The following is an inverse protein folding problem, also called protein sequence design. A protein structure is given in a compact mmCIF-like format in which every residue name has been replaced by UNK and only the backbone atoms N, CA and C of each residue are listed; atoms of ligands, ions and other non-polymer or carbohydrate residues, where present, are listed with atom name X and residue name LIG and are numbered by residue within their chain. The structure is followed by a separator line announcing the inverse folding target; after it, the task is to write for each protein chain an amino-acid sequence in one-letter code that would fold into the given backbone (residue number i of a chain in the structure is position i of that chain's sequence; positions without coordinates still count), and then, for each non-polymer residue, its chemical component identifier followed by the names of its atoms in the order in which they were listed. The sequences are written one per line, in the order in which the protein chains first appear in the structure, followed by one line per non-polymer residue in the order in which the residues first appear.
data_IF_514493315329
#
_entry.id   IF_514493315329
#
_cell.length_a   1.000
_cell.length_b   1.000
_cell.length_c   1.000
_cell.angle_alpha   90.00
_cell.angle_beta   90.00
_cell.angle_gamma   90.00
#
_symmetry.space_group_name_H-M   'P 1'
#
loop_
_entity.id
_entity.type
_entity.pdbx_description
1 polymer ?
#
# COMPACT_ATOMS: atom_id res chain seq x y z
N UNK A 1 -28.70 4.31 22.65
CA UNK A 1 -27.46 3.87 22.12
C UNK A 1 -27.62 3.77 20.76
N UNK A 2 -26.82 4.17 19.80
CA UNK A 2 -26.64 3.87 18.19
C UNK A 2 -26.09 2.18 18.28
N UNK A 3 -26.75 1.60 17.64
CA UNK A 3 -26.48 0.32 16.82
C UNK A 3 -24.95 0.32 16.01
N UNK A 4 -24.26 -0.51 15.90
CA UNK A 4 -23.23 -0.39 15.22
C UNK A 4 -23.21 -0.12 13.71
N UNK A 5 -24.07 -1.56 13.26
CA UNK A 5 -24.67 -1.41 11.75
C UNK A 5 -25.23 0.06 11.13
N UNK A 6 -26.17 1.15 11.92
CA UNK A 6 -26.42 2.32 11.35
C UNK A 6 -25.78 3.20 11.83
N UNK A 7 -24.37 2.88 12.60
CA UNK A 7 -22.77 3.79 12.55
C UNK A 7 -22.23 3.72 11.40
N UNK A 8 -22.00 2.32 11.29
CA UNK A 8 -21.28 2.04 9.69
C UNK A 8 -22.19 2.32 8.24
N UNK A 9 -23.62 2.16 8.49
CA UNK A 9 -23.88 2.70 7.22
C UNK A 9 -24.33 4.04 6.68
N UNK A 10 -24.43 4.82 7.94
CA UNK A 10 -24.12 6.35 7.89
C UNK A 10 -22.97 6.87 7.54
N UNK A 11 -21.89 5.81 7.91
CA UNK A 11 -20.72 6.35 7.75
C UNK A 11 -20.24 6.21 6.17
N UNK A 12 -21.08 4.81 5.88
CA UNK A 12 -20.86 4.89 4.13
C UNK A 12 -21.36 6.04 3.26
N UNK A 13 -22.38 6.12 3.51
CA UNK A 13 -23.35 6.94 3.25
C UNK A 13 -22.54 8.62 2.85
N UNK A 14 -22.09 9.11 4.15
CA UNK A 14 -21.26 9.80 4.10
C UNK A 14 -19.76 10.12 3.78
N UNK A 15 -19.49 9.26 3.03
CA UNK A 15 -17.83 8.69 2.51
C UNK A 15 -16.62 9.16 3.81
N UNK A 16 -16.96 8.25 4.79
CA UNK A 16 -16.13 8.59 6.51
C UNK A 16 -15.31 7.64 5.28
N UNK A 17 -13.87 8.18 6.23
CA UNK A 17 -12.57 7.17 6.32
C UNK A 17 -12.19 6.77 7.09
N UNK A 18 -12.94 6.88 8.57
CA UNK A 18 -12.19 6.47 10.18
C UNK A 18 -14.13 6.78 10.95
N UNK A 19 -14.11 5.91 11.86
CA UNK A 19 -15.12 5.84 12.81
C UNK A 19 -14.18 6.41 14.35
N UNK A 20 -14.61 6.93 15.25
CA UNK A 20 -13.98 6.99 16.18
C UNK A 20 -14.77 7.06 17.52
N UNK A 21 -14.56 6.02 18.25
CA UNK A 21 -16.00 5.73 19.31
C UNK A 21 -14.85 5.79 20.54
N UNK A 22 -15.16 6.87 21.52
CA UNK A 22 -14.53 6.99 22.74
C UNK A 22 -15.52 7.48 23.78
N UNK A 23 -15.70 7.36 25.00
CA UNK A 23 -16.58 6.77 26.11
C UNK A 23 -16.08 8.62 26.53
N UNK A 24 -17.37 8.95 26.18
CA UNK A 24 -17.63 11.05 26.51
C UNK A 24 -17.74 11.73 25.53
N UNK A 25 -17.54 10.94 24.36
CA UNK A 25 -17.57 11.74 23.27
C UNK A 25 -18.81 11.64 22.45
N UNK A 26 -19.76 12.03 21.29
CA UNK A 26 -20.63 11.63 20.56
C UNK A 26 -19.62 10.55 19.52
N UNK A 27 -20.15 9.45 18.45
CA UNK A 27 -19.55 9.27 17.47
C UNK A 27 -18.79 10.22 16.90
N UNK A 28 -17.71 10.22 16.58
CA UNK A 28 -16.57 10.81 15.54
C UNK A 28 -16.45 10.35 13.83
N UNK A 29 -16.97 11.01 13.13
CA UNK A 29 -16.13 10.07 11.70
C UNK A 29 -15.39 11.27 10.98
N UNK A 30 -14.81 10.93 10.13
CA UNK A 30 -13.51 11.38 9.66
C UNK A 30 -13.92 11.62 8.03
N UNK A 31 -14.48 13.41 7.83
CA UNK A 31 -14.82 13.57 6.60
C UNK A 31 -13.69 14.21 5.92
N UNK A 32 -13.46 13.75 4.46
CA UNK A 32 -12.27 14.42 4.00
C UNK A 32 -11.25 15.13 4.82
N UNK A 33 -10.99 14.13 5.56
CA UNK A 33 -9.75 14.78 6.77
C UNK A 33 -10.12 15.37 8.18
N UNK A 34 -10.99 15.89 7.46
CA UNK A 34 -12.03 16.46 9.40
C UNK A 34 -12.62 15.73 9.85
N UNK A 35 -12.66 15.75 11.37
CA UNK A 35 -13.39 14.81 12.35
C UNK A 35 -14.94 15.74 13.00
N UNK A 36 -15.42 15.41 12.73
CA UNK A 36 -17.32 15.80 12.54
C UNK A 36 -17.80 14.81 13.44
N UNK A 37 -18.85 15.43 14.40
CA UNK A 37 -19.31 14.62 15.31
C UNK A 37 -20.57 13.93 15.06
N UNK A 38 -21.05 12.76 14.95
CA UNK A 38 -22.57 12.13 14.56
C UNK A 38 -23.19 12.04 15.69
N UNK A 39 -24.50 12.91 15.60
CA UNK A 39 -24.80 13.13 16.77
C UNK A 39 -24.54 13.86 17.97
N UNK A 40 -25.39 13.80 18.94
CA UNK A 40 -24.86 14.96 20.40
C UNK A 40 -24.73 13.87 21.89
N UNK A 41 -25.34 12.82 21.23
CA UNK A 41 -25.37 11.84 22.46
C UNK A 41 -24.31 11.73 23.01
N UNK A 42 -23.07 11.78 23.85
CA UNK A 42 -21.77 10.92 24.37
C UNK A 42 -21.97 9.42 24.22
N UNK A 43 -21.07 8.61 24.21
CA UNK A 43 -20.79 7.17 24.42
C UNK A 43 -20.82 6.93 26.01
N UNK A 44 -21.26 5.93 26.60
CA UNK A 44 -20.81 4.85 27.47
C UNK A 44 -19.97 4.00 27.75
N UNK A 45 -19.54 3.74 28.27
CA UNK A 45 -18.48 2.06 28.45
C UNK A 45 -19.26 1.11 28.01
N UNK A 46 -20.69 1.06 28.39
CA UNK A 46 -21.60 -0.01 28.13
C UNK A 46 -21.38 -0.21 26.48
N UNK A 47 -21.64 0.93 25.93
CA UNK A 47 -21.48 0.90 24.02
C UNK A 47 -20.49 1.20 23.73
N UNK A 48 -19.77 1.15 24.11
CA UNK A 48 -17.90 1.10 23.45
C UNK A 48 -17.69 -0.71 23.79
N UNK A 49 -18.09 -0.89 24.67
CA UNK A 49 -17.56 -2.74 25.30
C UNK A 49 -18.62 -3.41 24.17
N UNK A 50 -20.08 -2.91 23.86
CA UNK A 50 -21.05 -3.96 23.28
C UNK A 50 -20.77 -3.71 21.81
N UNK A 51 -20.39 -2.74 21.41
CA UNK A 51 -19.16 -2.32 19.91
C UNK A 51 -18.39 -3.54 20.11
N UNK A 52 -17.40 -3.68 20.86
CA UNK A 52 -15.79 -4.21 20.90
C UNK A 52 -16.28 -5.99 21.08
N UNK A 53 -17.13 -6.59 21.34
CA UNK A 53 -18.07 -7.71 21.43
C UNK A 53 -18.67 -7.93 20.55
N UNK A 54 -19.09 -7.25 19.86
CA UNK A 54 -19.87 -7.64 18.55
C UNK A 54 -18.65 -7.51 16.82
N UNK A 55 -17.49 -7.02 17.31
CA UNK A 55 -16.38 -7.11 16.39
C UNK A 55 -15.12 -8.18 16.95
N UNK A 56 -14.95 -8.25 17.47
CA UNK A 56 -13.93 -8.85 18.07
C UNK A 56 -14.25 -10.40 18.47
N UNK A 57 -12.89 -11.42 17.91
CA UNK A 57 -13.27 -12.75 17.98
C UNK A 57 -12.84 -13.33 19.85
N UNK A 58 -13.20 -14.15 20.14
CA UNK A 58 -12.72 -14.83 21.43
C UNK A 58 -11.05 -14.63 21.75
N UNK A 59 -10.31 -15.13 20.65
CA UNK A 59 -8.79 -14.89 20.72
C UNK A 59 -8.45 -13.50 20.86
N UNK A 60 -9.30 -12.63 19.69
CA UNK A 60 -8.49 -11.16 20.04
C UNK A 60 -9.08 -10.63 21.09
N UNK A 61 -10.09 -10.79 21.98
CA UNK A 61 -10.68 -10.82 23.29
C UNK A 61 -9.65 -10.96 24.19
N UNK A 62 -8.94 -11.79 24.50
CA UNK A 62 -8.61 -12.47 24.89
C UNK A 62 -6.96 -11.67 24.85
N UNK A 63 -6.47 -10.99 23.74
CA UNK A 63 -5.76 -10.19 23.64
C UNK A 63 -5.44 -8.97 23.86
N UNK A 64 -6.53 -8.01 23.99
CA UNK A 64 -7.39 -7.15 24.41
C UNK A 64 -6.70 -7.16 25.85
N UNK A 65 -7.44 -8.08 26.57
CA UNK A 65 -7.78 -7.93 28.09
C UNK A 65 -6.40 -7.99 28.62
N UNK A 66 -5.12 -9.05 27.91
CA UNK A 66 -3.94 -9.21 28.30
C UNK A 66 -3.47 -7.72 27.97
N UNK A 67 -3.02 -6.98 26.57
CA UNK A 67 -1.98 -6.12 26.21
C UNK A 67 -2.94 -4.69 26.17
N UNK A 68 -4.38 -4.57 26.73
CA UNK A 68 -4.85 -3.35 26.32
C UNK A 68 -4.83 -2.83 25.32
N UNK A 69 -4.71 -3.21 24.19
CA UNK A 69 -5.17 -2.95 22.37
C UNK A 69 -4.83 -4.66 21.72
N UNK A 70 -5.75 -4.20 20.75
CA UNK A 70 -5.46 -5.26 19.32
C UNK A 70 -5.95 -4.67 18.53
N UNK A 71 -4.92 -4.99 17.23
CA UNK A 71 -5.81 -4.58 16.25
C UNK A 71 -6.02 -5.74 15.30
N UNK A 72 -6.74 -5.60 14.41
CA UNK A 72 -7.76 -6.54 13.42
C UNK A 72 -8.49 -6.13 11.95
N UNK A 73 -8.70 -6.97 11.18
CA UNK A 73 -9.41 -6.80 10.43
C UNK A 73 -10.68 -7.32 10.29
N UNK A 74 -11.98 -7.20 9.93
CA UNK A 74 -13.44 -7.79 9.99
C UNK A 74 -13.90 -7.26 8.68
N UNK A 75 -14.93 -8.15 8.34
CA UNK A 75 -15.55 -7.77 7.11
C UNK A 75 -16.94 -7.87 7.77
N UNK A 76 -17.84 -6.40 7.93
CA UNK A 76 -18.73 -6.46 8.68
C UNK A 76 -20.02 -6.75 7.79
N UNK A 77 -20.87 -7.51 8.11
CA UNK A 77 -22.05 -7.88 7.05
C UNK A 77 -21.92 -7.59 5.62
N UNK A 78 -20.79 -8.42 5.26
CA UNK A 78 -20.71 -7.92 3.76
C UNK A 78 -20.93 -6.59 3.12
N UNK A 79 -21.10 -5.19 4.06
CA UNK A 79 -21.72 -4.11 3.81
C UNK A 79 -19.77 -3.59 3.48
N UNK A 80 -19.04 -3.90 4.66
CA UNK A 80 -17.53 -2.99 4.49
C UNK A 80 -16.61 -3.99 5.19
N UNK A 81 -15.60 -3.83 4.56
CA UNK A 81 -14.17 -4.15 5.47
C UNK A 81 -13.84 -2.91 6.36
N UNK A 82 -13.60 -3.55 7.38
CA UNK A 82 -12.92 -2.33 8.27
C UNK A 82 -11.87 -2.84 8.85
N UNK A 83 -10.33 -2.28 8.73
CA UNK A 83 -9.49 -2.20 9.94
C UNK A 83 -9.89 -1.64 11.07
N UNK A 84 -9.97 -2.56 12.22
CA UNK A 84 -10.28 -2.15 13.29
C UNK A 84 -9.16 -1.68 14.47
N UNK A 85 -8.79 -1.14 15.24
CA UNK A 85 -7.59 -0.98 16.36
C UNK A 85 -8.76 -0.40 17.97
N UNK A 86 -8.63 -1.63 18.79
CA UNK A 86 -9.37 -1.67 20.06
C UNK A 86 -8.33 -1.07 21.04
N UNK A 87 -8.82 -0.33 21.91
CA UNK A 87 -7.41 0.55 22.73
C UNK A 87 -7.98 0.81 24.10
N UNK A 88 -7.76 0.85 25.63
CA UNK A 88 -7.50 0.89 26.67
C UNK A 88 -7.19 2.99 26.41
N UNK A 89 -7.97 3.76 27.15
CA UNK A 89 -8.14 4.88 27.43
C UNK A 89 -8.61 5.26 28.46
N UNK A 90 -7.62 5.87 29.60
CA UNK A 90 -7.72 5.92 30.94
C UNK A 90 -9.15 4.94 31.80
N UNK A 91 -8.41 3.79 31.24
CA UNK A 91 -9.06 2.47 31.84
C UNK A 91 -10.25 2.07 30.80
N UNK A 92 -11.18 2.64 30.22
CA UNK A 92 -11.93 3.07 29.32
C UNK A 92 -11.95 2.78 27.95
N UNK A 93 -12.68 1.63 27.35
CA UNK A 93 -12.19 1.04 26.19
C UNK A 93 -12.96 2.54 24.76
N UNK A 94 -12.22 2.37 23.65
CA UNK A 94 -12.06 3.25 22.37
C UNK A 94 -12.12 2.04 21.83
N UNK A 95 -12.27 2.43 20.41
CA UNK A 95 -12.22 2.16 19.51
C UNK A 95 -12.10 3.14 18.03
N UNK A 96 -11.04 3.20 17.11
CA UNK A 96 -10.83 3.48 15.79
C UNK A 96 -10.96 2.52 14.47
N UNK A 97 -11.82 2.51 13.69
CA UNK A 97 -12.53 1.61 12.68
C UNK A 97 -12.09 2.37 11.58
N UNK A 98 -11.15 1.91 10.58
CA UNK A 98 -10.80 2.81 9.21
C UNK A 98 -11.64 2.02 8.35
N UNK A 99 -12.60 2.19 7.78
CA UNK A 99 -13.22 1.87 6.16
C UNK A 99 -12.45 1.45 5.68
N UNK A 100 -12.62 0.04 4.86
CA UNK A 100 -11.92 -0.32 3.33
C UNK A 100 -13.00 -0.67 2.23
N UNK A 101 -12.76 0.28 1.18
CA UNK A 101 -13.61 -0.33 -0.10
C UNK A 101 -13.25 -2.27 0.11
N UNK A 102 -15.00 -2.34 -0.09
CA UNK A 102 -15.03 -4.15 -1.09
C UNK A 102 -14.40 -4.24 -1.94
N UNK A 103 -14.44 -2.93 -3.06
CA UNK A 103 -14.42 -3.00 -4.76
C UNK A 103 -13.20 -2.92 -4.49
N UNK A 104 -12.27 -3.87 -5.68
CA UNK A 104 -11.16 -3.57 -6.04
C UNK A 104 -11.66 -2.26 -7.29
N UNK A 105 -11.18 -1.14 -7.06
CA UNK A 105 -10.85 -0.25 -8.55
C UNK A 105 -9.76 -0.89 -9.38
N UNK A 106 -10.52 -0.94 -10.82
CA UNK A 106 -9.57 -0.93 -11.59
C UNK A 106 -8.10 -0.50 -12.13
N UNK A 107 -6.89 -0.94 -12.78
CA UNK A 107 -6.21 0.11 -13.54
C UNK A 107 -6.42 1.33 -13.83
N UNK A 108 -7.60 1.14 -14.64
CA UNK A 108 -7.92 2.29 -15.76
C UNK A 108 -8.37 3.36 -14.85
N UNK A 109 -9.40 3.08 -13.42
CA UNK A 109 -9.95 4.04 -12.95
C UNK A 109 -8.99 4.19 -11.84
N UNK A 110 -8.24 3.87 -11.72
CA UNK A 110 -6.87 4.37 -10.44
C UNK A 110 -5.97 4.90 -11.28
N UNK A 111 -5.77 5.33 -12.92
CA UNK A 111 -5.35 5.99 -13.91
C UNK A 111 -3.43 5.30 -14.00
N UNK A 112 -3.44 4.03 -13.27
CA UNK A 112 -2.43 3.18 -13.71
C UNK A 112 -1.49 3.93 -14.79
N UNK A 113 -0.05 3.84 -15.30
CA UNK A 113 0.16 3.76 -16.40
C UNK A 113 0.22 2.84 -16.74
N UNK A 114 0.48 2.43 -18.08
CA UNK A 114 0.24 1.37 -19.48
C UNK A 114 1.61 0.38 -18.62
N UNK A 115 2.72 1.31 -18.83
CA UNK A 115 3.70 0.35 -18.02
C UNK A 115 3.85 -0.21 -16.80
N UNK A 116 3.11 0.40 -16.03
CA UNK A 116 3.03 -0.48 -14.66
C UNK A 116 2.11 -1.32 -14.93
N UNK A 117 1.06 -1.31 -15.39
CA UNK A 117 0.14 -2.07 -15.76
C UNK A 117 0.92 -4.11 -16.49
N UNK A 118 2.04 -3.73 -17.36
CA UNK A 118 2.20 -4.12 -18.16
C UNK A 118 3.67 -5.01 -16.97
N UNK A 119 3.66 -5.08 -15.87
CA UNK A 119 4.48 -5.57 -14.80
C UNK A 119 3.59 -6.33 -14.81
N UNK A 120 2.42 -6.54 -14.52
CA UNK A 120 1.86 -8.01 -13.99
C UNK A 120 1.65 -9.35 -14.98
N UNK A 121 2.18 -8.99 -16.24
CA UNK A 121 1.94 -9.73 -17.33
C UNK A 121 3.73 -10.30 -17.08
N UNK A 122 4.85 -10.30 -16.35
CA UNK A 122 5.83 -10.60 -16.36
C UNK A 122 5.64 -11.80 -15.69
N UNK A 123 6.82 -12.92 -16.36
CA UNK A 123 6.87 -14.35 -15.83
C UNK A 123 7.44 -14.41 -14.38
N UNK A 124 8.29 -13.65 -14.46
CA UNK A 124 9.21 -13.74 -13.13
C UNK A 124 9.76 -12.14 -12.61
N UNK A 125 10.61 -11.95 -11.80
CA UNK A 125 11.05 -11.28 -11.01
C UNK A 125 10.34 -10.04 -9.97
N UNK A 126 11.15 -9.13 -9.49
CA UNK A 126 10.68 -8.03 -8.59
C UNK A 126 10.25 -6.74 -8.91
N UNK A 127 9.06 -6.68 -8.30
CA UNK A 127 8.18 -5.41 -8.66
C UNK A 127 8.27 -4.77 -7.54
N UNK A 128 8.72 -3.47 -7.57
CA UNK A 128 8.11 -2.24 -6.10
C UNK A 128 7.24 -1.46 -6.56
N UNK A 129 6.33 -1.49 -4.97
CA UNK A 129 5.51 -0.53 -4.98
C UNK A 129 6.51 0.87 -3.91
N UNK A 130 6.29 1.78 -4.01
CA UNK A 130 7.18 2.50 -2.86
C UNK A 130 6.23 4.19 -2.29
N UNK A 131 6.64 4.26 -1.04
CA UNK A 131 5.96 5.53 -1.16
C UNK A 131 5.09 5.50 0.25
N UNK A 132 5.06 6.92 0.82
CA UNK A 132 4.33 6.87 2.42
C UNK A 132 3.31 6.06 2.69
N UNK A 133 2.86 6.10 4.16
CA UNK A 133 1.39 5.76 4.18
C UNK A 133 0.56 6.64 3.34
N UNK A 134 -0.58 6.01 3.22
CA UNK A 134 -1.74 6.73 2.23
C UNK A 134 -1.48 7.18 1.18
N UNK A 135 -0.50 6.29 0.77
CA UNK A 135 0.03 6.95 -0.87
C UNK A 135 -0.77 5.97 -1.91
N UNK A 136 -1.44 5.07 -1.43
CA UNK A 136 -2.30 3.97 -2.20
C UNK A 136 -1.50 2.89 -2.84
N UNK A 137 -0.32 2.72 -2.37
CA UNK A 137 0.33 1.22 -2.85
C UNK A 137 -0.41 -0.06 -2.80
N UNK A 138 -1.35 -0.26 -1.89
CA UNK A 138 -2.73 -1.35 -1.61
C UNK A 138 -3.46 -1.33 -2.33
N UNK A 139 -3.69 -0.24 -3.30
CA UNK A 139 -5.32 -0.26 -4.07
C UNK A 139 -4.29 -0.37 -5.84
N UNK A 140 -3.05 0.10 -5.84
CA UNK A 140 -2.22 0.12 -6.69
C UNK A 140 -1.93 -1.83 -7.51
N UNK A 141 -1.96 -2.46 -5.96
CA UNK A 141 -1.16 -3.47 -5.98
C UNK A 141 -2.88 -4.58 -6.15
N UNK A 142 -3.52 -4.17 -5.53
CA UNK A 142 -4.86 -4.83 -5.40
C UNK A 142 -5.31 -4.60 -7.29
N UNK A 143 -5.18 -3.21 -7.61
CA UNK A 143 -5.63 -3.32 -9.18
C UNK A 143 -4.97 -4.40 -10.21
N UNK A 144 -3.67 -4.51 -9.90
CA UNK A 144 -2.13 -5.33 -10.23
C UNK A 144 -2.77 -6.76 -10.42
N UNK A 145 -3.04 -7.14 -9.11
CA UNK A 145 -3.12 -8.62 -8.89
C UNK A 145 -4.99 -8.70 -9.36
N UNK A 146 -5.81 -7.86 -9.79
CA UNK A 146 -7.10 -7.98 -9.79
C UNK A 146 -6.98 -8.21 -11.65
N UNK A 147 -5.97 -7.74 -11.95
CA UNK A 147 -5.81 -7.74 -13.55
C UNK A 147 -5.31 -9.29 -13.89
N UNK A 148 -4.42 -10.00 -13.15
CA UNK A 148 -3.60 -10.84 -13.26
C UNK A 148 -5.43 -11.78 -13.07
N UNK A 149 -5.56 -11.56 -12.32
CA UNK A 149 -6.75 -12.58 -11.52
C UNK A 149 -7.94 -12.90 -12.92
N UNK A 150 -8.06 -12.03 -13.88
CA UNK A 150 -9.10 -11.93 -14.88
C UNK A 150 -8.39 -12.26 -16.41
N UNK A 151 -6.84 -12.21 -16.34
CA UNK A 151 -6.45 -12.67 -17.63
C UNK A 151 -5.65 -13.43 -17.79
N UNK A 152 -5.06 -13.89 -16.76
CA UNK A 152 -4.29 -15.38 -16.75
C UNK A 152 -4.56 -16.46 -15.83
N UNK A 153 -4.39 -17.71 -16.04
CA UNK A 153 -4.44 -18.63 -14.95
C UNK A 153 -2.73 -19.08 -14.15
N UNK A 154 -2.87 -18.79 -12.89
CA UNK A 154 -1.45 -18.36 -12.01
C UNK A 154 -2.14 -18.89 -10.59
N UNK A 155 -1.43 -19.02 -10.00
CA UNK A 155 -1.39 -19.35 -7.79
C UNK A 155 -1.09 -17.69 -7.53
N UNK A 156 -1.65 -17.20 -7.06
CA UNK A 156 -1.15 -15.51 -6.36
C UNK A 156 -1.53 -16.05 -4.53
N UNK A 157 -0.49 -15.75 -3.81
CA UNK A 157 -0.35 -16.12 -2.98
C UNK A 157 -0.02 -14.73 -1.88
N UNK A 158 -0.90 -13.83 -1.26
CA UNK A 158 -0.20 -12.37 -0.44
C UNK A 158 0.08 -12.93 0.95
N UNK A 159 0.59 -12.12 1.26
CA UNK A 159 0.88 -11.86 2.93
C UNK A 159 0.66 -10.52 3.12
N UNK A 160 -0.14 -9.89 3.77
CA UNK A 160 -0.60 -8.83 4.05
C UNK A 160 -0.47 -8.65 6.10
N UNK A 161 -0.42 -7.56 6.25
CA UNK A 161 -0.73 -6.85 7.76
C UNK A 161 -1.05 -5.69 8.25
N UNK A 162 -2.79 -5.55 7.92
CA UNK A 162 -4.04 -6.84 7.64
C UNK A 162 -3.95 -6.70 5.98
N UNK A 163 -4.82 -7.69 6.02
CA UNK A 163 -5.54 -7.40 4.43
C UNK A 163 -6.50 -6.90 4.28
N UNK A 164 -6.35 -5.46 3.11
CA UNK A 164 -6.77 -4.64 2.77
C UNK A 164 -7.94 -4.71 2.15
N UNK A 165 -7.68 -5.55 0.86
CA UNK A 165 -9.00 -5.82 -0.03
C UNK A 165 -8.74 -7.30 -0.20
N UNK A 166 -10.33 -7.79 -0.30
CA UNK A 166 -10.39 -9.44 -0.28
C UNK A 166 -10.44 -9.57 -2.19
N UNK A 167 -9.67 -10.79 -2.71
CA UNK A 167 -10.04 -11.00 -3.69
C UNK A 167 -11.01 -12.53 -4.04
N UNK A 168 -11.89 -12.39 -4.78
CA UNK A 168 -12.56 -13.67 -5.23
C UNK A 168 -11.80 -14.07 -6.45
N UNK A 169 -10.81 -15.38 -6.45
CA UNK A 169 -10.75 -16.17 -7.15
C UNK A 169 -11.80 -16.22 -8.89
N UNK A 170 -11.15 -15.44 -9.46
CA UNK A 170 -11.80 -16.21 -11.01
C UNK A 170 -10.82 -16.59 -12.35
N UNK A 171 -10.18 -16.50 -12.70
CA UNK A 171 -9.06 -17.26 -13.45
C UNK A 171 -8.21 -17.51 -12.93
N UNK A 172 -7.27 -17.34 -11.47
CA UNK A 172 -6.18 -17.28 -10.86
C UNK A 172 -7.03 -18.30 -9.70
N UNK A 173 -5.84 -18.83 -8.85
CA UNK A 173 -6.56 -19.56 -7.43
C UNK A 173 -5.95 -18.20 -6.99
N UNK A 174 -6.36 -17.41 -5.72
CA UNK A 174 -5.74 -16.54 -4.51
C UNK A 174 -5.58 -17.41 -3.36
N UNK A 175 -4.74 -16.96 -2.78
CA UNK A 175 -4.83 -17.42 -1.20
C UNK A 175 -4.24 -16.40 -0.53
N UNK A 176 -4.84 -15.58 0.21
CA UNK A 176 -4.67 -14.59 1.05
C UNK A 176 -4.25 -14.85 2.68
N UNK A 177 -3.19 -14.35 2.65
CA UNK A 177 -2.50 -14.81 4.16
C UNK A 177 -2.63 -13.39 4.78
N UNK A 178 -2.88 -13.49 5.98
CA UNK A 178 -2.71 -12.34 7.31
C UNK A 178 -1.48 -12.51 8.13
N UNK A 179 -0.44 -11.62 8.54
CA UNK A 179 0.16 -12.25 9.06
C UNK A 179 -0.35 -12.04 10.56
N UNK A 180 -0.01 -12.58 11.81
CA UNK A 180 -0.50 -12.34 13.30
C UNK A 180 -1.60 -13.39 12.87
N UNK A 181 -2.20 -13.41 11.60
CA UNK A 181 -3.38 -14.42 12.17
C UNK A 181 -3.19 -15.73 11.06
N UNK A 182 -2.86 -16.25 9.99
CA UNK A 182 -2.55 -16.89 9.04
C UNK A 182 -1.16 -16.93 9.38
N UNK A 183 -0.10 -16.33 9.75
CA UNK A 183 1.35 -16.32 9.70
C UNK A 183 1.93 -15.95 10.74
N UNK A 184 2.40 -16.19 11.34
CA UNK A 184 3.71 -15.47 12.56
C UNK A 184 4.08 -14.20 11.59
N UNK A 185 5.19 -14.50 10.75
CA UNK A 185 5.73 -13.10 9.84
C UNK A 185 5.51 -12.99 8.71
N UNK A 186 6.10 -11.82 8.02
CA UNK A 186 5.81 -11.71 6.50
C UNK A 186 7.39 -12.77 6.06
N UNK A 187 8.38 -13.23 6.59
CA UNK A 187 9.55 -13.81 6.37
C UNK A 187 9.21 -15.00 6.27
N UNK A 188 8.44 -15.71 7.70
CA UNK A 188 7.88 -17.11 7.70
C UNK A 188 6.99 -17.53 6.53
N UNK A 189 5.85 -16.44 6.44
CA UNK A 189 4.77 -16.64 5.44
C UNK A 189 5.66 -16.87 4.06
N UNK A 190 6.22 -15.71 3.79
CA UNK A 190 7.33 -16.40 2.39
C UNK A 190 7.94 -17.42 2.25
N UNK A 191 8.95 -17.83 3.56
CA UNK A 191 9.29 -18.99 3.13
C UNK A 191 8.44 -20.27 3.26
N UNK A 192 7.05 -20.36 3.47
CA UNK A 192 6.18 -20.85 3.47
C UNK A 192 5.44 -21.38 2.12
N UNK A 193 5.07 -19.77 1.35
CA UNK A 193 4.44 -19.79 0.34
C UNK A 193 5.32 -20.48 -0.90
N UNK A 194 6.58 -20.28 -0.42
CA UNK A 194 7.55 -20.73 -1.90
C UNK A 194 7.39 -22.63 -2.02
N UNK A 195 6.79 -23.15 -1.04
CA UNK A 195 6.67 -24.58 -1.01
C UNK A 195 4.93 -25.02 -1.60
N UNK A 196 4.40 -23.69 -1.78
CA UNK A 196 2.88 -23.73 -2.14
C UNK A 196 2.49 -23.55 -3.67
N UNK A 197 3.57 -24.00 -4.35
CA UNK A 197 3.12 -23.66 -5.73
C UNK A 197 2.91 -22.38 -6.03
N UNK A 198 3.35 -20.88 -5.64
CA UNK A 198 3.10 -19.99 -6.79
C UNK A 198 3.63 -19.21 -7.59
N UNK A 199 2.95 -18.67 -8.70
CA UNK A 199 3.13 -17.92 -9.81
C UNK A 199 4.01 -16.79 -9.45
N UNK A 200 3.13 -15.81 -8.73
CA UNK A 200 2.31 -14.70 -7.82
C UNK A 200 2.57 -14.63 -6.51
N UNK A 201 3.59 -14.29 -6.07
CA UNK A 201 3.55 -13.71 -4.88
C UNK A 201 3.60 -11.96 -4.16
N UNK A 202 2.49 -11.76 -3.55
CA UNK A 202 2.43 -10.26 -2.86
C UNK A 202 2.88 -10.28 -1.32
N UNK A 203 3.66 -9.19 -1.21
CA UNK A 203 4.52 -9.04 0.22
C UNK A 203 4.03 -7.29 0.71
N UNK A 204 3.10 -7.70 1.43
CA UNK A 204 2.33 -6.47 1.69
C UNK A 204 3.61 -5.44 2.27
N UNK A 205 4.40 -5.52 2.81
CA UNK A 205 5.54 -4.99 3.59
C UNK A 205 7.20 -5.73 3.88
N UNK A 206 7.91 -4.88 2.92
CA UNK A 206 9.37 -5.68 3.13
C UNK A 206 10.10 -4.86 4.36
N UNK A 207 9.95 -4.61 5.02
CA UNK A 207 10.44 -3.60 6.74
C UNK A 207 11.98 -4.85 6.84
N UNK A 208 12.33 -6.10 7.02
CA UNK A 208 13.32 -6.80 7.28
C UNK A 208 14.04 -7.35 6.56
N UNK A 209 15.43 -7.46 6.88
CA UNK A 209 16.16 -7.89 5.68
C UNK A 209 15.74 -9.32 5.82
N UNK A 210 15.41 -9.75 6.55
CA UNK A 210 14.58 -11.45 6.49
C UNK A 210 13.62 -11.50 4.67
N UNK A 211 13.00 -11.08 5.22
CA UNK A 211 11.68 -10.72 4.48
C UNK A 211 12.54 -10.26 2.75
N UNK A 212 13.16 -9.36 3.09
CA UNK A 212 13.73 -8.45 1.76
C UNK A 212 14.15 -9.55 0.99
N UNK A 213 15.29 -10.48 1.45
CA UNK A 213 16.27 -11.61 1.21
C UNK A 213 15.55 -12.52 0.45
N UNK A 214 14.43 -12.92 1.04
CA UNK A 214 14.13 -13.85 0.84
C UNK A 214 12.56 -13.74 -0.21
N UNK A 215 11.87 -12.59 -0.74
CA UNK A 215 11.44 -12.09 -1.75
C UNK A 215 12.70 -11.97 -2.73
N UNK A 216 13.45 -11.50 -2.76
CA UNK A 216 14.89 -11.27 -3.79
C UNK A 216 15.00 -12.68 -4.15
N UNK A 217 15.00 -14.21 -3.21
CA UNK A 217 15.22 -15.07 -3.77
C UNK A 217 14.27 -16.12 -4.15
N UNK A 218 13.03 -15.56 -4.05
CA UNK A 218 11.93 -15.58 -4.61
C UNK A 218 11.70 -15.64 -6.62
N UNK A 219 11.98 -13.82 -6.54
CA UNK A 219 12.24 -13.79 -7.77
C UNK A 219 12.81 -14.24 -8.52
N UNK A 220 13.92 -14.73 -8.28
CA UNK A 220 15.48 -15.89 -8.55
C UNK A 220 14.80 -16.83 -9.04
N UNK A 221 13.92 -17.59 -8.17
CA UNK A 221 13.67 -18.82 -8.81
C UNK A 221 12.68 -18.95 -9.40
N UNK A 222 12.16 -17.85 -9.93
CA UNK A 222 11.26 -17.67 -11.54
C UNK A 222 9.89 -17.40 -11.06
N UNK A 223 9.60 -16.82 -9.37
CA UNK A 223 8.44 -16.47 -9.36
C UNK A 223 8.23 -14.57 -9.39
N UNK A 224 6.88 -14.20 -9.78
CA UNK A 224 6.57 -12.51 -9.77
C UNK A 224 6.43 -12.31 -8.78
N UNK A 225 7.47 -11.53 -8.29
CA UNK A 225 6.93 -10.58 -6.73
C UNK A 225 7.01 -9.73 -6.61
N UNK A 226 5.70 -8.65 -5.99
CA UNK A 226 5.46 -7.74 -5.53
C UNK A 226 5.64 -7.35 -4.31
N UNK A 227 5.91 -6.33 -4.20
CA UNK A 227 6.49 -5.59 -2.57
C UNK A 227 6.51 -4.01 -2.80
N UNK A 228 6.16 -4.05 -1.32
CA UNK A 228 6.11 -2.46 -0.63
C UNK A 228 7.66 -2.37 0.08
N UNK A 229 7.91 -0.45 -0.04
CA UNK A 229 8.67 -0.18 0.73
C UNK A 229 8.49 1.28 1.08
N UNK A 230 8.52 1.95 2.28
CA UNK A 230 8.23 3.25 2.96
C UNK A 230 9.40 4.20 1.88
N UNK A 231 9.84 3.87 0.91
CA UNK A 231 10.61 5.12 0.30
C UNK A 231 9.94 5.95 -0.59
N UNK A 232 10.97 6.84 -0.62
CA UNK A 232 10.47 8.21 -1.20
C UNK A 232 11.82 7.87 -3.13
N UNK A 233 11.07 7.92 -3.71
CA UNK A 233 11.59 7.92 -5.18
C UNK A 233 12.29 6.42 -5.47
N UNK A 234 12.40 6.20 -6.71
CA UNK A 234 12.37 4.87 -7.35
C UNK A 234 13.48 4.45 -7.42
N UNK A 235 14.93 5.40 -7.50
CA UNK A 235 16.31 5.18 -7.26
C UNK A 235 16.72 4.87 -5.75
N UNK A 236 16.35 5.61 -4.66
CA UNK A 236 16.42 5.83 -3.38
C UNK A 236 16.17 4.53 -2.73
N UNK A 237 14.98 3.46 -3.87
CA UNK A 237 14.45 2.71 -2.79
C UNK A 237 15.53 1.01 -2.94
N UNK A 238 16.18 1.34 -4.18
CA UNK A 238 17.62 0.15 -4.05
C UNK A 238 18.97 0.50 -3.40
N UNK A 239 19.01 1.57 -3.21
CA UNK A 239 20.15 1.94 -1.89
C UNK A 239 19.49 1.63 -0.61
N UNK A 240 18.36 1.86 -0.47
CA UNK A 240 17.92 1.49 0.60
C UNK A 240 17.62 -0.01 0.97
N UNK A 241 17.28 -1.10 0.22
CA UNK A 241 17.47 -2.52 0.24
C UNK A 241 18.87 -2.35 0.66
N UNK A 242 20.19 -1.96 -0.29
CA UNK A 242 21.37 -2.95 -0.19
C UNK A 242 21.77 -2.27 1.15
N UNK A 243 21.57 -1.11 1.38
CA UNK A 243 21.67 -0.80 2.91
C UNK A 243 21.19 -1.58 4.51
N UNK A 244 20.26 -1.95 4.00
CA UNK A 244 19.84 -2.78 5.45
C UNK A 244 20.57 -4.23 5.35
N UNK A 245 21.34 -4.36 4.59
CA UNK A 245 22.07 -5.99 4.57
C UNK A 245 23.44 -5.18 4.84
N UNK A 246 24.41 -6.08 6.07
CA UNK A 246 25.32 -6.25 6.99
C UNK A 246 26.32 -6.01 5.10
N UNK A 247 27.79 -4.84 5.80
CA UNK A 247 28.16 -4.75 4.51
C UNK A 247 29.35 -6.03 3.78
N UNK A 248 29.12 -7.41 4.53
CA UNK A 248 29.87 -7.92 3.81
C UNK A 248 28.91 -8.58 2.72
N UNK A 249 27.63 -8.27 2.78
CA UNK A 249 26.35 -8.97 1.94
C UNK A 249 26.27 -7.85 0.72
N UNK A 250 26.12 -6.70 1.27
CA UNK A 250 25.56 -5.68 0.19
C UNK A 250 26.11 -5.78 -1.00
N UNK A 251 27.14 -6.52 -1.39
CA UNK A 251 27.74 -6.53 -2.74
C UNK A 251 27.27 -7.55 -3.54
N UNK A 252 26.72 -8.86 -2.63
CA UNK A 252 25.89 -9.73 -3.27
C UNK A 252 24.52 -9.41 -3.35
N UNK A 253 23.74 -8.48 -2.43
CA UNK A 253 22.68 -8.16 -2.61
C UNK A 253 22.56 -7.57 -3.91
N UNK A 254 23.27 -6.60 -4.23
CA UNK A 254 23.41 -5.75 -5.15
C UNK A 254 23.13 -6.29 -6.51
N UNK A 255 23.99 -7.67 -6.88
CA UNK A 255 24.14 -8.30 -7.98
C UNK A 255 22.61 -9.13 -7.87
N UNK A 256 22.31 -9.59 -7.11
CA UNK A 256 20.49 -10.32 -6.92
C UNK A 256 20.16 -9.40 -7.39
N UNK A 257 19.73 -8.10 -6.74
CA UNK A 257 18.62 -7.61 -6.68
C UNK A 257 18.78 -6.54 -8.33
N UNK A 258 19.83 -6.48 -8.46
CA UNK A 258 20.14 -6.19 -10.07
C UNK A 258 19.72 -7.29 -11.44
N UNK A 259 19.66 -8.32 -10.97
CA UNK A 259 19.10 -9.50 -11.50
C UNK A 259 17.92 -9.89 -11.61
N UNK A 260 17.11 -9.29 -10.72
CA UNK A 260 15.56 -9.72 -10.86
C UNK A 260 14.77 -7.96 -10.44
N UNK A 261 15.22 -7.09 -10.17
CA UNK A 261 14.48 -6.10 -10.77
C UNK A 261 13.75 -5.53 -11.40
N UNK A 262 12.47 -5.81 -11.94
CA UNK A 262 11.70 -5.09 -12.98
C UNK A 262 11.35 -3.92 -13.20
N UNK A 263 11.06 -3.59 -12.21
CA UNK A 263 10.61 -2.16 -11.86
C UNK A 263 10.19 -2.00 -10.11
N UNK A 264 10.71 -0.80 -10.04
CA UNK A 264 10.18 0.55 -9.25
C UNK A 264 9.22 1.78 -9.49
N UNK A 265 8.42 1.58 -8.78
CA UNK A 265 7.27 2.45 -8.94
C UNK A 265 7.04 3.37 -7.75
N UNK A 266 7.40 4.75 -7.49
CA UNK A 266 7.21 5.51 -6.83
C UNK A 266 6.04 5.93 -6.19
N UNK A 267 5.07 6.14 -5.60
CA UNK A 267 3.82 6.89 -5.78
C UNK A 267 3.56 7.77 -4.45
N UNK A 268 2.69 8.79 -4.89
CA UNK A 268 2.13 9.90 -3.92
C UNK A 268 0.96 10.11 -4.27
N UNK A 269 -0.03 10.50 -3.47
CA UNK A 269 -1.38 10.35 -3.28
C UNK A 269 -1.90 12.29 -3.14
N UNK A 270 -2.21 12.78 -4.52
CA UNK A 270 -2.78 14.63 -4.43
C UNK A 270 -3.94 14.48 -4.44
N UNK A 271 -4.53 16.09 -3.39
CA UNK A 271 -5.74 16.59 -3.47
C UNK A 271 -6.16 17.02 -5.26
N UNK A 272 -6.98 17.01 -5.51
CA UNK A 272 -7.28 17.21 -6.98
C UNK A 272 -8.05 18.59 -7.02
N UNK A 273 -7.69 19.86 -7.36
CA UNK A 273 -9.13 20.65 -7.96
C UNK A 273 -10.38 20.32 -7.67
N UNK A 274 -11.06 20.94 -6.71
CA UNK A 274 -12.53 20.64 -7.09
C UNK A 274 -12.90 19.52 -6.20
N UNK A 275 -11.76 18.48 -5.66
CA UNK A 275 -11.69 17.69 -4.43
C UNK A 275 -11.62 16.26 -5.45
N UNK A 276 -11.76 15.69 -4.08
CA UNK A 276 -11.10 14.13 -4.07
C UNK A 276 -9.35 14.10 -4.58
N UNK A 277 -9.08 12.78 -4.43
CA UNK A 277 -7.61 12.90 -5.13
C UNK A 277 -6.99 11.73 -5.93
N UNK A 278 -5.29 11.91 -6.83
CA UNK A 278 -5.00 11.64 -7.67
C UNK A 278 -4.13 10.83 -7.33
N UNK A 279 -3.25 9.67 -7.78
CA UNK A 279 -1.84 9.42 -7.81
C UNK A 279 -1.23 9.95 -8.84
N UNK A 280 -0.03 10.17 -8.00
CA UNK A 280 1.58 10.75 -8.91
C UNK A 280 2.47 9.27 -8.75
N UNK A 281 2.82 9.13 -10.07
CA UNK A 281 3.61 8.26 -10.08
C UNK A 281 5.35 8.57 -10.84
N UNK A 282 6.48 7.95 -9.55
CA UNK A 282 7.76 8.13 -10.46
C UNK A 282 7.60 6.70 -10.82
N UNK A 283 8.64 6.19 -12.21
CA UNK A 283 8.49 4.81 -12.80
C UNK A 283 10.25 4.59 -13.32
N UNK A 284 10.69 3.53 -12.37
CA UNK A 284 11.51 3.24 -12.77
C UNK A 284 11.91 1.91 -13.56
N UNK A 285 11.69 1.91 -14.84
CA UNK A 285 11.85 0.35 -15.46
C UNK A 285 13.25 -0.19 -15.97
N UNK A 286 13.82 -1.20 -15.19
CA UNK A 286 14.83 -1.68 -15.05
C UNK A 286 15.31 -2.16 -16.40
N UNK A 287 16.16 -0.89 -17.01
CA UNK A 287 16.70 -1.40 -18.49
C UNK A 287 18.23 -1.63 -18.46
N UNK A 288 18.37 -2.68 -19.39
CA UNK A 288 20.25 -3.07 -19.26
C UNK A 288 21.28 -2.12 -18.65
N UNK A 289 21.09 -0.88 -19.10
CA UNK A 289 21.67 0.11 -18.35
C UNK A 289 21.33 0.52 -17.04
N UNK A 290 20.58 0.70 -16.57
CA UNK A 290 19.58 0.66 -15.16
C UNK A 290 20.44 -0.51 -14.39
N UNK A 291 20.55 -1.58 -14.69
CA UNK A 291 21.03 -3.04 -14.18
C UNK A 291 22.61 -2.55 -13.99
N UNK A 292 23.27 -2.14 -14.77
CA UNK A 292 24.89 -1.95 -14.82
C UNK A 292 25.21 -0.50 -13.86
N UNK A 293 24.17 0.31 -13.87
CA UNK A 293 24.28 0.92 -12.81
C UNK A 293 24.23 0.80 -11.16
N UNK A 294 23.27 -0.53 -11.10
CA UNK A 294 22.94 -1.08 -9.78
C UNK A 294 24.38 -1.62 -9.71
N UNK A 295 24.71 -2.50 -10.53
CA UNK A 295 25.98 -3.35 -10.44
C UNK A 295 27.50 -2.78 -9.61
N UNK A 296 27.48 -1.18 -10.52
CA UNK A 296 28.51 -0.15 -10.44
C UNK A 296 28.61 0.73 -9.69
N UNK A 297 27.23 0.56 -8.25
CA UNK A 297 26.98 1.21 -7.35
C UNK A 297 27.17 2.77 -7.67
N UNK A 298 26.85 2.87 -8.88
CA UNK A 298 26.03 4.56 -9.77
C UNK A 298 24.60 4.78 -9.66
N UNK A 299 24.33 4.14 -8.33
CA UNK A 299 22.64 4.71 -8.70
C UNK A 299 22.16 6.02 -8.36
N UNK A 300 23.28 7.29 -8.21
CA UNK A 300 22.90 8.27 -8.51
C UNK A 300 23.19 8.99 -10.04
N UNK A 301 23.04 7.76 -10.56
CA UNK A 301 23.27 8.27 -11.94
C UNK A 301 21.41 7.95 -12.96
N UNK A 302 20.73 6.76 -11.89
CA UNK A 302 19.63 6.50 -11.98
C UNK A 302 18.54 7.41 -12.75
N UNK A 303 18.46 8.35 -11.88
CA UNK A 303 17.98 9.90 -12.35
C UNK A 303 17.97 10.05 -13.38
N UNK A 304 18.86 10.54 -13.73
CA UNK A 304 19.33 10.97 -15.40
C UNK A 304 19.00 9.69 -16.57
N UNK A 305 19.19 8.27 -15.93
CA UNK A 305 19.07 7.35 -16.89
C UNK A 305 16.59 7.21 -17.21
N UNK A 306 16.23 7.74 -15.82
CA UNK A 306 15.18 7.99 -15.69
C UNK A 306 14.29 8.81 -16.58
N UNK A 307 14.91 10.01 -16.67
CA UNK A 307 15.16 11.25 -17.79
C UNK A 307 14.68 10.97 -18.90
N UNK A 308 15.83 10.23 -19.20
CA UNK A 308 15.97 9.80 -20.47
C UNK A 308 15.20 8.46 -21.11
N UNK A 309 14.12 8.16 -20.12
CA UNK A 309 14.22 6.91 -20.38
C UNK A 309 12.27 6.84 -20.79
N UNK A 310 12.40 8.23 -21.27
CA UNK A 310 10.23 8.04 -21.67
C UNK A 310 10.19 7.09 -22.51
N UNK A 311 10.66 6.60 -23.81
CA UNK A 311 10.85 5.81 -23.92
C UNK A 311 10.30 4.08 -24.19
N UNK A 312 10.17 3.96 -22.84
CA UNK A 312 10.35 2.60 -21.88
C UNK A 312 9.32 2.42 -20.63
N UNK A 313 8.26 3.81 -20.86
CA UNK A 313 7.03 4.33 -20.02
C UNK A 313 8.15 5.23 -19.24
N UNK A 314 9.63 4.86 -18.30
CA UNK A 314 9.76 5.75 -17.10
C UNK A 314 9.49 7.66 -17.65
N UNK A 315 9.39 7.94 -15.89
CA UNK A 315 8.97 9.04 -15.48
C UNK A 315 9.18 9.51 -14.01
N UNK A 316 9.81 10.65 -14.08
CA UNK A 316 10.00 11.41 -12.75
C UNK A 316 8.98 11.97 -11.99
N UNK A 317 8.85 12.12 -10.88
CA UNK A 317 7.72 12.20 -10.36
C UNK A 317 7.58 14.10 -10.43
N UNK A 318 8.75 14.57 -10.89
CA UNK A 318 8.39 16.13 -10.93
C UNK A 318 7.80 16.56 -12.15
N UNK A 319 8.32 15.88 -13.42
CA UNK A 319 7.61 15.22 -14.93
C UNK A 319 6.18 15.05 -14.47
N UNK A 320 5.39 14.20 -14.10
CA UNK A 320 4.18 14.05 -13.59
C UNK A 320 3.57 15.04 -12.77
N UNK A 321 4.20 15.61 -12.38
CA UNK A 321 3.44 16.31 -11.19
C UNK A 321 3.23 17.86 -12.24
N UNK A 322 4.18 18.02 -13.11
CA UNK A 322 3.88 18.73 -14.55
C UNK A 322 2.76 19.00 -15.40
N UNK A 323 2.38 17.30 -15.58
CA UNK A 323 1.86 17.20 -16.47
C UNK A 323 0.31 17.20 -16.02
N UNK A 324 0.20 17.26 -14.57
CA UNK A 324 -1.18 17.40 -13.82
C UNK A 324 -1.20 18.53 -13.60
N UNK A 325 -0.10 19.43 -13.44
CA UNK A 325 -0.66 21.19 -13.39
C UNK A 325 -1.27 21.39 -14.79
N UNK A 326 -0.58 21.49 -15.72
CA UNK A 326 -0.88 21.36 -17.11
C UNK A 326 -2.19 21.33 -17.74
N UNK A 327 -2.58 20.28 -17.08
CA UNK A 327 -3.74 19.55 -17.56
C UNK A 327 -4.93 19.90 -16.39
N UNK A 328 -4.50 21.31 -15.17
CA UNK A 328 -5.02 21.43 -14.38
C UNK A 328 -6.13 20.17 -13.28
N UNK A 329 -5.03 19.29 -13.32
CA UNK A 329 -5.84 18.35 -12.16
C UNK A 329 -5.52 18.49 -10.75
N UNK A 330 -4.60 18.94 -10.77
CA UNK A 330 -4.03 19.63 -8.89
C UNK A 330 -3.38 20.88 -9.36
N UNK A 331 -3.73 22.03 -8.06
CA UNK A 331 -3.01 23.06 -8.07
C UNK A 331 -1.76 22.87 -8.37
N UNK A 332 -0.89 24.55 -8.72
CA UNK A 332 0.85 24.39 -8.50
C UNK A 332 1.30 24.73 -7.36
N UNK A 333 0.48 25.17 -6.17
CA UNK A 333 0.83 24.97 -4.63
C UNK A 333 0.66 23.03 -4.69
N UNK A 334 0.15 22.92 -4.66
CA UNK A 334 -0.11 21.38 -4.42
C UNK A 334 1.18 20.42 -5.05
N UNK A 335 1.55 21.07 -6.49
CA UNK A 335 2.51 20.31 -7.46
C UNK A 335 4.01 20.98 -6.16
N UNK A 336 4.30 21.82 -5.92
CA UNK A 336 5.44 22.71 -5.46
C UNK A 336 5.66 21.87 -3.80
N UNK A 337 4.49 21.86 -3.16
CA UNK A 337 4.71 20.71 -1.88
C UNK A 337 5.45 19.38 -1.82
N UNK A 338 5.09 19.14 -3.45
CA UNK A 338 5.09 17.35 -3.53
C UNK A 338 6.16 17.46 -4.20
N UNK A 339 6.86 18.24 -5.13
CA UNK A 339 7.90 17.88 -6.00
C UNK A 339 9.48 18.07 -5.06
N UNK A 340 10.23 17.01 -6.01
CA UNK A 340 11.55 17.09 -5.86
C UNK A 340 12.56 17.91 -5.58
N UNK A 341 12.20 19.06 -6.64
CA UNK A 341 12.86 20.07 -7.35
C UNK A 341 11.97 21.29 -7.54
N UNK A 342 11.67 21.94 -6.46
CA UNK A 342 10.66 22.48 -6.92
C UNK A 342 10.93 24.30 -7.10
N UNK A 343 12.20 24.32 -7.39
CA UNK A 343 12.45 25.47 -8.09
C UNK A 343 12.25 25.36 -9.88
N UNK A 344 12.02 24.34 -10.05
CA UNK A 344 11.75 23.83 -11.97
C UNK A 344 10.72 24.33 -12.17
N UNK A 345 9.75 24.39 -11.26
CA UNK A 345 8.12 25.24 -11.00
C UNK A 345 7.92 26.74 -11.41
N UNK A 346 9.32 27.09 -10.88
CA UNK A 346 9.29 28.60 -10.77
C UNK A 346 9.63 29.33 -12.16
N UNK A 347 10.89 29.05 -12.42
CA UNK A 347 11.50 29.41 -13.77
C UNK A 347 11.12 29.03 -15.40
N UNK A 348 9.89 28.25 -14.94
CA UNK A 348 9.50 27.46 -16.60
C UNK A 348 7.64 28.94 -16.74
N UNK A 349 7.67 29.77 -15.76
CA UNK A 349 6.18 30.12 -16.22
C UNK A 349 6.11 31.48 -15.98
N UNK A 350 7.40 32.46 -16.12
CA UNK A 350 7.64 33.69 -15.97
C UNK A 350 7.39 33.87 -17.65
N UNK A 351 6.54 33.55 -18.58
CA UNK A 351 6.60 34.02 -19.54
C UNK A 351 4.62 34.17 -20.01
#
# INVERSE_FOLDING_TARGET
MIDLETLIHDALERNASDIHLTVGEPPIFRLDGELTNFGEVPLTEADTTAYVQELITPGLLKEFHEMGEADFAVTYHDLVRMRCNVFRQRGMTSLALRLLPLRIATAEELGLPPVVVAQADKPRGLVLVTGPTGSGKSSTLAALLDHINHSQRRHIITLEEPIEYLHASDQCIINQREVGADTGSFAAGLRAALRQDPDVILVGEMRDLETISTAITAAETGHLVFGTLHTKGAANTIDRIIDSFPAEQQNQIRIQLADVLECAVGQTLLPKIGGGRTAVFEIMVVTPAIRSMILQSKTFQIVSAIQTGKRYGMQLLDDALEDLVDRHVISLETALAAANEPDKFKTGRQT
#
